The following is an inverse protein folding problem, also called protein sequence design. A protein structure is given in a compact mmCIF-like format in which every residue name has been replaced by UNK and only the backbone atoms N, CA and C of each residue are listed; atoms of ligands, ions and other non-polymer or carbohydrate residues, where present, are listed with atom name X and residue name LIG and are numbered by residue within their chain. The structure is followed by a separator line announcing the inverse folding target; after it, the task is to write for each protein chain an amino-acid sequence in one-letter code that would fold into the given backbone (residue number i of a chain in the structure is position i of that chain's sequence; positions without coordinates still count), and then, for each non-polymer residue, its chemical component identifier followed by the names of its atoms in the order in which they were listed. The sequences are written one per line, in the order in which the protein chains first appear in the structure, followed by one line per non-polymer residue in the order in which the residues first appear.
data_IF_729226405766
#
_entry.id   IF_729226405766
#
_cell.length_a   1.000
_cell.length_b   1.000
_cell.length_c   1.000
_cell.angle_alpha   90.00
_cell.angle_beta   90.00
_cell.angle_gamma   90.00
#
_symmetry.space_group_name_H-M   'P 1'
#
loop_
_entity.id
_entity.type
_entity.pdbx_description
1 polymer ?
#
# COMPACT_ATOMS: atom_id res chain seq x y z
N UNK A 1 8.57 -43.01 3.61
CA UNK A 1 10.12 -42.77 4.66
C UNK A 1 10.82 -42.54 3.75
N UNK A 2 11.94 -41.91 3.30
CA UNK A 2 13.08 -41.75 2.43
C UNK A 2 14.42 -41.41 2.95
N UNK A 3 14.51 -42.97 3.54
CA UNK A 3 15.68 -42.92 4.35
C UNK A 3 17.29 -42.92 3.06
N UNK A 4 17.15 -41.66 3.41
CA UNK A 4 18.43 -41.06 2.64
C UNK A 4 19.85 -40.90 3.38
N UNK A 5 20.86 -41.91 3.18
CA UNK A 5 22.30 -42.19 3.96
C UNK A 5 22.82 -40.73 4.39
N UNK A 6 22.82 -40.48 5.36
CA UNK A 6 23.30 -38.96 6.38
C UNK A 6 25.35 -38.81 6.16
N UNK A 7 25.52 -40.35 5.80
CA UNK A 7 27.20 -40.46 6.07
C UNK A 7 28.00 -40.45 4.25
N UNK A 8 27.56 -40.01 3.51
CA UNK A 8 27.77 -39.69 1.95
C UNK A 8 28.29 -38.42 1.96
N UNK A 9 30.42 -37.92 1.71
CA UNK A 9 30.75 -36.79 1.49
C UNK A 9 30.03 -36.67 -0.12
N UNK A 10 29.27 -35.33 -0.18
CA UNK A 10 28.80 -35.23 -1.38
C UNK A 10 29.53 -34.59 -2.31
N UNK A 11 29.64 -35.07 -3.70
CA UNK A 11 30.19 -35.23 -4.86
C UNK A 11 29.95 -33.43 -4.64
N UNK A 12 31.41 -32.91 -5.13
CA UNK A 12 31.40 -31.05 -5.12
C UNK A 12 30.73 -30.19 -6.53
N UNK A 13 30.26 -30.79 -7.29
CA UNK A 13 29.40 -30.69 -8.21
C UNK A 13 27.47 -31.23 -8.07
N UNK A 14 27.11 -31.76 -6.79
CA UNK A 14 25.82 -31.53 -6.84
C UNK A 14 25.19 -30.40 -6.69
N UNK A 15 24.11 -30.05 -7.37
CA UNK A 15 23.35 -28.46 -7.09
C UNK A 15 22.67 -28.12 -5.99
N UNK A 16 23.01 -27.60 -4.85
CA UNK A 16 22.87 -27.66 -3.55
C UNK A 16 20.94 -27.56 -3.32
N UNK A 17 19.92 -28.02 -2.86
CA UNK A 17 18.60 -27.99 -2.84
C UNK A 17 18.61 -26.56 -2.18
N UNK A 18 17.57 -25.60 -2.95
CA UNK A 18 17.84 -24.60 -2.61
C UNK A 18 16.42 -24.12 -1.52
N UNK A 19 16.08 -24.81 -1.64
CA UNK A 19 14.61 -24.95 -0.56
C UNK A 19 13.09 -24.39 -2.08
N UNK A 20 11.90 -25.01 -1.24
CA UNK A 20 10.54 -24.65 -1.84
C UNK A 20 10.33 -23.06 -2.07
N UNK A 21 10.71 -22.43 -1.12
CA UNK A 21 10.30 -21.12 -0.99
C UNK A 21 11.14 -20.23 -2.01
N UNK A 22 12.43 -20.55 -2.14
CA UNK A 22 13.55 -20.14 -3.12
C UNK A 22 13.31 -20.61 -4.39
N UNK A 23 12.93 -21.48 -4.54
CA UNK A 23 12.82 -22.08 -5.78
C UNK A 23 11.25 -21.69 -6.08
N UNK A 24 10.91 -21.48 -5.89
CA UNK A 24 9.18 -21.02 -6.09
C UNK A 24 9.30 -18.89 -6.54
N UNK A 25 10.14 -18.28 -5.73
CA UNK A 25 10.58 -17.14 -6.00
C UNK A 25 11.14 -16.60 -7.09
N UNK A 26 12.65 -17.50 -7.62
CA UNK A 26 12.97 -17.43 -8.81
C UNK A 26 12.23 -17.75 -9.43
N UNK A 27 11.83 -18.98 -9.83
CA UNK A 27 11.06 -19.41 -11.00
C UNK A 27 9.69 -18.02 -11.59
N UNK A 28 9.32 -17.31 -10.85
CA UNK A 28 8.61 -16.41 -10.35
C UNK A 28 9.42 -15.04 -10.93
N UNK A 29 10.18 -14.80 -10.34
CA UNK A 29 11.17 -13.58 -11.03
C UNK A 29 11.80 -13.74 -12.25
N UNK A 30 12.24 -15.14 -12.74
CA UNK A 30 12.89 -15.64 -13.96
C UNK A 30 11.81 -15.41 -15.19
N UNK A 31 10.66 -16.09 -14.73
CA UNK A 31 9.82 -16.33 -16.26
C UNK A 31 9.69 -14.73 -16.30
N UNK A 32 9.11 -14.78 -17.94
CA UNK A 32 8.67 -13.91 -18.94
C UNK A 32 7.13 -13.86 -19.38
N UNK A 33 6.69 -15.29 -19.24
CA UNK A 33 5.22 -15.72 -19.44
C UNK A 33 4.49 -15.45 -18.48
N UNK A 34 3.17 -14.99 -18.83
CA UNK A 34 2.52 -14.39 -17.90
C UNK A 34 1.27 -15.25 -17.12
N UNK A 35 1.25 -16.48 -17.92
CA UNK A 35 0.30 -17.65 -17.42
C UNK A 35 1.36 -18.07 -16.23
N UNK A 36 2.80 -18.33 -16.82
CA UNK A 36 3.88 -18.82 -15.64
C UNK A 36 3.71 -18.39 -14.34
N UNK A 37 3.82 -16.90 -14.70
CA UNK A 37 3.55 -15.95 -13.12
C UNK A 37 2.42 -16.12 -12.46
N UNK A 38 1.18 -15.96 -13.07
CA UNK A 38 -0.06 -16.43 -12.20
C UNK A 38 -0.01 -17.65 -11.64
N UNK A 39 0.34 -18.49 -11.93
CA UNK A 39 0.54 -19.69 -11.53
C UNK A 39 1.57 -19.49 -9.97
N UNK A 40 2.35 -19.21 -10.22
CA UNK A 40 3.61 -18.96 -9.15
C UNK A 40 2.85 -17.70 -7.81
N UNK A 41 1.93 -16.84 -8.58
CA UNK A 41 1.23 -15.49 -7.70
C UNK A 41 -0.11 -16.72 -6.83
N UNK A 42 -0.20 -17.92 -7.08
CA UNK A 42 -1.26 -18.22 -5.99
C UNK A 42 -0.41 -18.78 -4.75
N UNK A 43 0.44 -19.16 -5.04
CA UNK A 43 1.32 -19.39 -3.21
C UNK A 43 2.12 -18.22 -2.90
N UNK A 44 1.89 -17.23 -3.35
CA UNK A 44 2.67 -15.56 -2.83
C UNK A 44 1.71 -14.58 -2.25
N UNK A 45 1.76 -14.27 -1.10
CA UNK A 45 0.71 -13.27 -0.29
C UNK A 45 1.93 -11.82 -0.88
N UNK A 46 0.94 -10.54 -0.92
CA UNK A 46 0.75 -9.12 -1.14
C UNK A 46 1.04 -8.69 0.51
N UNK A 47 2.68 -8.62 0.97
CA UNK A 47 3.14 -8.16 2.36
C UNK A 47 3.55 -6.54 1.97
N UNK A 48 3.04 -5.50 3.45
CA UNK A 48 3.68 -4.10 2.86
C UNK A 48 5.45 -4.43 2.36
N UNK A 49 5.83 -3.34 1.85
CA UNK A 49 7.16 -3.43 1.23
C UNK A 49 7.58 -3.03 2.42
N UNK A 50 9.21 -3.38 2.71
CA UNK A 50 10.22 -3.10 4.04
C UNK A 50 10.75 -1.31 4.22
N UNK A 51 10.73 -1.47 2.81
CA UNK A 51 11.46 0.02 2.81
C UNK A 51 10.68 1.23 2.94
N UNK A 52 9.20 1.02 2.55
CA UNK A 52 8.00 2.06 2.98
C UNK A 52 6.90 2.03 4.06
N UNK A 53 7.32 0.76 4.58
CA UNK A 53 5.77 0.18 5.26
C UNK A 53 4.79 0.18 4.95
N UNK A 54 4.61 -0.04 2.93
CA UNK A 54 3.27 -0.02 2.75
C UNK A 54 2.65 1.74 2.45
N UNK A 55 3.29 2.44 2.80
CA UNK A 55 3.30 3.60 2.59
C UNK A 55 3.56 4.59 0.82
N UNK A 56 4.47 3.65 -0.22
CA UNK A 56 4.46 3.86 -1.41
C UNK A 56 5.32 5.22 -1.52
N UNK A 57 5.88 5.70 -0.81
CA UNK A 57 6.18 6.73 -0.71
C UNK A 57 8.12 7.05 -0.37
N UNK A 58 8.54 7.98 -0.69
CA UNK A 58 9.98 7.80 -0.35
C UNK A 58 9.72 8.83 0.90
N UNK A 59 11.16 8.54 1.28
CA UNK A 59 11.38 9.24 3.28
C UNK A 59 11.17 10.65 2.99
N UNK A 60 12.04 11.58 2.07
CA UNK A 60 11.83 12.70 1.68
C UNK A 60 10.68 13.04 1.18
N UNK A 61 9.25 12.61 0.76
CA UNK A 61 8.11 13.20 0.62
C UNK A 61 7.28 12.97 1.94
N UNK A 62 7.55 11.89 2.55
CA UNK A 62 6.65 11.72 4.22
C UNK A 62 7.36 13.08 5.00
N UNK A 63 8.46 13.17 4.85
CA UNK A 63 9.07 14.07 5.82
C UNK A 63 8.54 15.58 5.35
N UNK A 64 8.07 15.95 4.52
CA UNK A 64 6.22 17.22 3.94
C UNK A 64 5.52 16.90 5.22
N UNK A 65 5.36 18.21 5.71
CA UNK A 65 3.73 18.17 6.65
C UNK A 65 3.05 19.04 6.27
N UNK A 66 1.75 18.84 6.22
CA UNK A 66 0.71 19.93 6.57
C UNK A 66 -0.22 19.95 7.45
N UNK A 67 -0.19 21.13 9.07
CA UNK A 67 -1.02 20.79 10.17
C UNK A 67 -0.35 19.80 11.04
N UNK A 68 1.64 19.47 10.98
CA UNK A 68 1.94 18.24 11.54
C UNK A 68 1.54 17.08 11.02
N UNK A 69 1.20 16.76 9.93
CA UNK A 69 0.83 15.51 9.59
C UNK A 69 1.41 15.12 8.19
N UNK A 70 2.32 14.21 7.97
CA UNK A 70 2.53 14.18 6.74
C UNK A 70 0.97 13.29 5.75
N UNK A 71 1.90 13.24 4.37
CA UNK A 71 0.57 13.15 3.59
C UNK A 71 -0.01 11.14 3.51
N UNK A 72 0.51 10.55 4.28
CA UNK A 72 0.10 9.25 4.45
C UNK A 72 -0.75 9.22 5.73
N UNK A 73 -0.46 9.67 6.73
CA UNK A 73 -1.00 10.22 7.76
C UNK A 73 -2.61 10.57 7.52
N UNK A 74 -2.40 11.52 6.75
CA UNK A 74 -3.63 11.91 5.99
C UNK A 74 -4.40 11.35 5.03
N UNK A 75 -3.90 10.70 4.76
CA UNK A 75 -5.08 9.38 3.47
C UNK A 75 -5.20 8.03 4.60
N UNK A 76 -4.63 8.11 5.52
CA UNK A 76 -5.18 6.95 7.07
C UNK A 76 -5.92 7.08 7.47
N UNK A 77 -6.29 8.51 7.75
CA UNK A 77 -7.89 8.65 8.24
C UNK A 77 -8.87 8.48 8.25
N UNK A 78 -9.94 8.44 9.05
CA UNK A 78 -11.47 8.57 8.11
C UNK A 78 -11.46 9.52 7.09
N UNK A 79 -12.55 9.15 6.36
CA UNK A 79 -12.67 10.26 5.55
C UNK A 79 -13.47 11.67 6.63
N UNK A 80 -14.32 11.37 7.67
CA UNK A 80 -15.14 12.13 8.78
C UNK A 80 -13.85 12.81 9.62
N UNK A 81 -12.58 12.27 9.56
CA UNK A 81 -11.55 12.44 10.55
C UNK A 81 -11.00 13.71 9.60
N UNK A 82 -10.71 13.34 8.63
CA UNK A 82 -9.46 14.10 7.37
C UNK A 82 -10.42 15.20 7.08
N UNK A 83 -12.02 15.21 7.12
CA UNK A 83 -12.98 16.74 6.94
C UNK A 83 -12.44 17.23 8.08
N UNK A 84 -13.03 16.89 8.77
CA UNK A 84 -12.54 17.67 10.55
C UNK A 84 -11.11 18.20 10.74
N UNK A 85 -10.16 17.42 10.09
CA UNK A 85 -8.92 18.41 10.03
C UNK A 85 -8.82 19.24 9.07
N UNK A 86 -9.15 19.16 8.13
CA UNK A 86 -8.96 20.76 7.07
C UNK A 86 -10.03 21.48 7.87
N UNK A 87 -11.07 20.64 8.00
CA UNK A 87 -12.38 22.24 8.50
C UNK A 87 -11.54 23.25 9.72
N UNK A 88 -10.36 22.34 10.77
CA UNK A 88 -9.49 22.94 11.65
C UNK A 88 -8.65 23.74 11.42
N UNK A 89 -7.67 23.34 10.45
CA UNK A 89 -6.35 23.28 9.58
C UNK A 89 -6.52 25.16 9.49
N UNK A 90 -5.61 25.49 10.29
CA UNK A 90 -4.97 26.60 10.81
C UNK A 90 -3.41 26.87 9.49
N UNK A 91 -3.49 27.86 8.87
CA UNK A 91 -2.57 28.42 7.57
C UNK A 91 -2.10 29.70 8.28
N UNK A 92 -1.05 29.98 7.75
CA UNK A 92 -0.55 31.65 7.51
C UNK A 92 -1.35 32.00 6.82
N UNK A 93 -0.91 33.53 6.51
CA UNK A 93 -1.99 34.41 5.60
C UNK A 93 -1.73 34.08 4.18
N UNK A 94 0.14 33.94 3.82
CA UNK A 94 0.35 33.41 2.87
C UNK A 94 -0.14 32.08 2.13
N UNK A 95 0.12 31.20 3.25
CA UNK A 95 -0.26 29.71 2.46
C UNK A 95 -2.01 29.71 3.00
N UNK A 96 -2.56 30.52 3.20
CA UNK A 96 -4.22 30.53 3.01
C UNK A 96 -4.49 31.48 1.62
N UNK A 97 -3.75 32.56 1.43
CA UNK A 97 -3.65 32.98 0.20
C UNK A 97 -3.65 32.12 -1.12
N UNK A 98 -2.47 30.99 -0.85
CA UNK A 98 -2.36 30.33 -1.50
C UNK A 98 -3.24 29.00 -1.67
N UNK A 99 -3.46 28.49 -0.86
CA UNK A 99 -4.29 27.30 -0.61
C UNK A 99 -6.33 27.21 -0.58
N UNK A 100 -6.42 28.31 -0.72
CA UNK A 100 -7.39 29.22 -0.67
C UNK A 100 -8.48 27.67 -1.64
N UNK A 101 -8.58 28.10 -2.80
CA UNK A 101 -9.05 26.95 -3.59
C UNK A 101 -9.19 25.36 -3.37
N UNK A 102 -7.88 24.99 -3.25
CA UNK A 102 -7.34 23.51 -2.86
C UNK A 102 -7.95 23.11 -1.46
N UNK A 103 -8.05 23.55 -0.39
CA UNK A 103 -8.50 23.66 0.52
C UNK A 103 -10.29 23.87 0.16
N UNK A 104 -10.91 24.42 -0.09
CA UNK A 104 -12.47 24.29 -0.39
C UNK A 104 -12.09 23.05 -1.05
N UNK A 105 -12.00 22.76 -2.27
CA UNK A 105 -12.37 21.91 -3.43
C UNK A 105 -11.72 20.64 -2.39
N UNK A 106 -11.00 20.14 -1.67
CA UNK A 106 -10.80 18.87 -0.50
C UNK A 106 -12.05 18.98 0.47
N UNK A 107 -12.41 19.92 1.30
CA UNK A 107 -13.66 19.71 2.00
C UNK A 107 -14.94 19.46 1.30
N UNK A 108 -14.91 19.94 -0.15
CA UNK A 108 -16.23 19.86 -1.06
C UNK A 108 -16.80 18.52 -1.17
N UNK A 109 -15.14 17.63 -1.64
CA UNK A 109 -15.33 16.39 -2.34
C UNK A 109 -15.49 15.49 -1.00
N UNK A 110 -14.61 15.66 -0.24
CA UNK A 110 -14.80 15.25 1.28
C UNK A 110 -16.17 15.23 2.20
N UNK A 111 -16.84 16.33 1.90
CA UNK A 111 -18.03 16.30 2.47
C UNK A 111 -19.52 15.91 1.54
N UNK A 112 -18.87 15.67 -0.16
CA UNK A 112 -20.01 14.47 -0.73
C UNK A 112 -19.76 13.41 -0.56
N UNK A 113 -18.28 12.70 0.06
CA UNK A 113 -18.27 11.30 0.10
C UNK A 113 -18.60 11.32 1.55
N UNK A 114 -19.00 11.85 2.40
CA UNK A 114 -20.01 12.12 3.66
C UNK A 114 -21.47 11.98 3.59
N UNK A 115 -21.85 12.92 2.67
CA UNK A 115 -23.17 12.36 2.19
C UNK A 115 -23.68 11.52 2.18
N UNK A 116 -23.30 10.86 0.59
CA UNK A 116 -23.14 9.17 0.03
C UNK A 116 -23.10 8.18 1.25
N UNK A 117 -22.11 8.98 2.42
CA UNK A 117 -22.28 7.75 3.30
C UNK A 117 -20.69 6.58 2.90
N UNK A 118 -20.10 7.50 3.17
CA UNK A 118 -18.40 6.88 2.78
C UNK A 118 -17.73 7.26 3.65
N UNK A 119 -17.94 7.81 5.09
CA UNK A 119 -17.57 8.87 6.21
C UNK A 119 -16.27 7.59 6.93
N UNK A 120 -16.75 6.66 6.78
CA UNK A 120 -15.67 5.95 7.79
C UNK A 120 -14.87 4.93 6.77
N UNK A 121 -14.47 5.27 5.76
CA UNK A 121 -13.26 4.76 4.72
C UNK A 121 -12.24 5.85 4.80
N UNK A 122 -10.93 5.17 4.44
CA UNK A 122 -9.72 6.09 4.45
C UNK A 122 -10.00 6.02 3.07
N UNK A 123 -8.70 7.66 2.61
CA UNK A 123 -8.27 7.37 1.09
C UNK A 123 -7.10 6.58 0.76
N UNK A 124 -6.49 6.11 1.66
CA UNK A 124 -5.60 5.02 1.69
C UNK A 124 -6.18 3.47 1.62
N UNK A 125 -7.68 3.19 1.08
CA UNK A 125 -7.83 1.90 0.81
C UNK A 125 -7.66 1.75 -0.17
N UNK A 126 -7.47 0.26 -0.62
CA UNK A 126 -7.30 -0.08 -1.93
C UNK A 126 -8.44 0.12 -2.76
N UNK A 127 -8.95 0.56 -3.79
CA UNK A 127 -9.83 0.43 -4.74
C UNK A 127 -10.69 -0.62 -4.85
N UNK A 128 -9.78 -1.90 -5.45
CA UNK A 128 -10.20 -3.38 -5.41
C UNK A 128 -10.90 -3.72 -4.08
N UNK A 129 -10.81 -2.88 -3.23
CA UNK A 129 -11.54 -3.87 -1.88
C UNK A 129 -11.99 -3.58 -1.13
N UNK A 130 -13.12 -2.38 -2.42
CA UNK A 130 -14.61 -1.75 -2.31
C UNK A 130 -15.42 -2.88 -2.50
N UNK A 131 -16.67 -2.73 -2.20
CA UNK A 131 -17.71 -3.76 -2.20
C UNK A 131 -18.27 -2.68 -3.94
N UNK A 132 -19.26 -3.71 -4.44
CA UNK A 132 -20.00 -3.00 -5.22
C UNK A 132 -20.88 -1.36 -4.94
N UNK A 133 -21.55 -1.46 -3.80
CA UNK A 133 -22.02 -0.57 -3.62
C UNK A 133 -21.04 0.69 -2.99
N UNK A 134 -20.08 0.57 -2.14
CA UNK A 134 -19.34 1.46 -1.75
C UNK A 134 -18.61 2.19 -3.57
N UNK A 135 -18.56 1.25 -4.03
CA UNK A 135 -17.77 1.42 -5.75
C UNK A 135 -18.31 2.26 -6.50
N UNK A 136 -20.00 2.05 -6.35
CA UNK A 136 -20.99 2.91 -7.31
C UNK A 136 -21.30 4.43 -6.54
N UNK A 137 -21.06 4.31 -5.28
CA UNK A 137 -21.47 5.51 -4.54
C UNK A 137 -20.10 6.45 -4.48
#
# INVERSE_FOLDING_TARGET
MYYGNLKKKRPFDEPRFEGIVNMVKRRYDTNTSYEAKEYYEEFMENVPCPDCQGRRLKKESLAVTVGNRNIQQLCEMSISDLKSFFDRLRLTKTETAIAKEIKKEINERLGFLQSVGLSYLTLGRRAGSLSGGEAQR
#
